data_IF_842609677000
#
_entry.id   IF_842609677000
#
_cell.length_a   1.000
_cell.length_b   1.000
_cell.length_c   1.000
_cell.angle_alpha   90.00
_cell.angle_beta   90.00
_cell.angle_gamma   90.00
#
_symmetry.space_group_name_H-M   'P 1'
#
loop_
_entity.id
_entity.type
_entity.pdbx_description
1 polymer ?
#
# COMPACT_ATOMS: atom_id res chain seq x y z
N UNK A 1 20.60 9.94 -5.14
CA UNK A 1 22.34 9.22 -5.05
C UNK A 1 22.71 7.96 -5.62
N UNK A 2 23.85 7.45 -6.75
CA UNK A 2 24.09 5.80 -6.88
C UNK A 2 24.30 4.99 -5.73
N UNK A 3 23.59 3.91 -5.35
CA UNK A 3 24.09 2.98 -4.22
C UNK A 3 23.31 2.96 -2.68
N UNK A 4 22.52 3.99 -3.14
CA UNK A 4 21.32 4.13 -1.83
C UNK A 4 20.39 3.06 -1.33
N UNK A 5 19.80 2.96 -0.44
CA UNK A 5 18.94 2.01 0.03
C UNK A 5 17.57 2.05 -0.95
N UNK A 6 17.05 1.03 -1.30
CA UNK A 6 15.23 1.26 -1.90
C UNK A 6 14.74 1.84 -1.29
N UNK A 7 13.79 3.06 -1.82
CA UNK A 7 12.71 3.89 -1.23
C UNK A 7 11.50 3.44 -1.47
N UNK A 8 10.95 3.16 -0.64
CA UNK A 8 9.36 3.14 -0.38
C UNK A 8 8.64 4.24 0.01
N UNK A 9 7.74 4.43 -0.57
CA UNK A 9 6.46 4.94 -0.47
C UNK A 9 5.19 4.79 0.51
N UNK A 10 4.70 5.76 1.76
CA UNK A 10 3.76 5.00 2.64
C UNK A 10 2.59 6.15 2.18
N UNK A 11 1.89 5.47 1.40
CA UNK A 11 0.71 6.46 0.61
C UNK A 11 -0.41 5.08 0.33
N UNK A 12 -1.76 5.99 0.56
CA UNK A 12 -3.21 5.04 0.40
C UNK A 12 -3.68 5.53 -1.36
N UNK A 13 -3.53 6.70 -1.73
CA UNK A 13 -4.49 7.56 -2.76
C UNK A 13 -3.77 7.49 -4.09
N UNK A 14 -4.61 7.37 -5.67
CA UNK A 14 -3.86 7.29 -6.96
C UNK A 14 -2.93 8.41 -6.83
N UNK A 15 -3.69 9.86 -6.48
CA UNK A 15 -2.97 11.06 -6.36
C UNK A 15 -1.19 11.04 -6.31
N UNK A 16 -0.94 10.86 -4.61
CA UNK A 16 -0.02 10.58 -3.80
C UNK A 16 0.62 9.42 -4.16
N UNK A 17 0.48 8.12 -4.67
CA UNK A 17 1.17 7.05 -6.00
C UNK A 17 1.85 7.38 -7.38
N UNK A 18 1.62 8.52 -7.74
CA UNK A 18 1.53 9.00 -9.04
C UNK A 18 2.80 10.17 -8.69
N UNK A 19 2.49 11.02 -7.75
CA UNK A 19 3.60 12.04 -7.45
C UNK A 19 4.94 11.24 -6.53
N UNK A 20 5.08 10.01 -5.88
CA UNK A 20 5.69 9.25 -5.97
C UNK A 20 7.02 8.77 -6.98
N UNK A 21 6.19 8.19 -8.09
CA UNK A 21 6.35 7.36 -9.42
C UNK A 21 8.09 7.71 -9.94
N UNK A 22 8.52 9.05 -9.59
CA UNK A 22 9.41 10.42 -10.16
C UNK A 22 10.61 10.19 -9.38
N UNK A 23 10.22 9.35 -7.97
CA UNK A 23 11.47 9.18 -6.99
C UNK A 23 11.28 8.10 -6.28
N UNK A 24 10.51 7.54 -5.66
CA UNK A 24 10.01 6.06 -5.21
C UNK A 24 10.69 4.76 -6.13
N UNK A 25 11.25 3.74 -5.02
CA UNK A 25 11.63 2.53 -6.17
C UNK A 25 10.22 1.67 -5.84
N UNK A 26 9.37 1.82 -4.93
CA UNK A 26 7.71 1.09 -4.69
C UNK A 26 6.67 1.75 -3.88
N UNK A 27 5.92 0.88 -3.13
CA UNK A 27 4.71 1.46 -2.73
C UNK A 27 5.05 0.16 -1.39
N UNK A 28 4.89 0.90 -0.18
CA UNK A 28 4.97 0.65 1.31
C UNK A 28 3.48 0.80 1.89
N UNK A 29 2.10 0.93 1.34
CA UNK A 29 1.28 1.26 1.92
C UNK A 29 0.63 0.52 3.26
N UNK A 30 -0.79 0.70 3.15
CA UNK A 30 -1.96 0.26 4.39
C UNK A 30 -3.17 -0.01 3.17
N UNK A 31 -3.99 -1.12 4.06
CA UNK A 31 -5.22 -1.42 4.00
C UNK A 31 -5.82 -1.09 5.16
N UNK A 32 -7.19 -0.53 5.27
CA UNK A 32 -7.72 -0.86 6.83
C UNK A 32 -8.98 -1.74 6.66
N UNK A 33 -9.78 -1.46 5.34
CA UNK A 33 -10.51 -3.04 5.17
C UNK A 33 -10.42 -4.38 4.76
N UNK A 34 -9.12 -4.29 4.06
CA UNK A 34 -8.42 -5.59 4.04
C UNK A 34 -9.18 -6.25 2.58
N UNK A 35 -9.60 -5.14 1.84
CA UNK A 35 -10.18 -5.40 0.35
C UNK A 35 -8.81 -5.40 -0.71
N UNK A 36 -9.12 -7.00 -0.87
CA UNK A 36 -7.94 -7.18 -2.11
C UNK A 36 -7.80 -6.91 -3.09
N UNK A 37 -9.25 -6.57 -3.65
CA UNK A 37 -9.69 -5.97 -5.21
C UNK A 37 -9.12 -4.19 -4.97
N UNK A 38 -10.07 -3.61 -4.21
CA UNK A 38 -9.39 -2.20 -3.79
C UNK A 38 -8.00 -1.89 -3.92
N UNK A 39 -7.11 -3.13 -3.71
CA UNK A 39 -5.77 -2.95 -2.87
C UNK A 39 -5.31 -3.38 -4.09
N UNK A 40 -5.67 -3.87 -5.44
CA UNK A 40 -4.92 -4.53 -6.59
C UNK A 40 -5.22 -3.32 -7.63
N UNK A 41 -6.16 -2.23 -7.18
CA UNK A 41 -6.53 -1.72 -8.19
C UNK A 41 -5.60 0.09 -7.24
N UNK A 42 -4.79 0.00 -6.68
CA UNK A 42 -4.13 0.84 -6.35
C UNK A 42 -2.86 0.29 -6.75
N UNK A 43 -2.39 -0.93 -6.76
CA UNK A 43 -1.09 -1.56 -7.42
C UNK A 43 -1.24 -1.07 -8.80
N UNK A 44 -2.60 -1.21 -9.79
CA UNK A 44 -2.12 -1.02 -11.14
C UNK A 44 -1.93 0.61 -11.19
N UNK A 45 -2.26 1.21 -10.54
CA UNK A 45 -1.95 2.89 -10.63
C UNK A 45 -0.18 2.68 -10.47
N UNK A 46 0.27 2.15 -9.36
CA UNK A 46 1.43 2.07 -8.85
C UNK A 46 2.31 1.67 -10.52
N UNK A 47 2.03 0.44 -11.06
CA UNK A 47 2.44 -0.51 -11.98
C UNK A 47 2.48 0.76 -13.35
N UNK A 48 1.30 1.76 -13.52
CA UNK A 48 1.29 2.79 -14.91
C UNK A 48 2.11 3.72 -14.70
N UNK A 49 2.36 4.29 -13.21
CA UNK A 49 2.70 5.37 -13.10
C UNK A 49 4.60 4.95 -13.09
N UNK A 50 4.94 4.03 -12.66
CA UNK A 50 6.62 3.90 -12.97
C UNK A 50 6.59 3.41 -14.42
N UNK A 51 5.90 3.22 -15.00
CA UNK A 51 6.07 2.44 -16.53
C UNK A 51 5.91 4.08 -16.91
N UNK A 52 4.81 4.76 -16.95
CA UNK A 52 5.16 6.54 -17.44
C UNK A 52 6.13 7.66 -17.07
N UNK A 53 6.96 6.88 -15.96
CA UNK A 53 8.14 7.41 -15.41
C UNK A 53 9.07 6.88 -16.25
N UNK A 54 9.29 5.91 -16.73
CA UNK A 54 10.19 5.44 -17.72
C UNK A 54 11.20 4.19 -16.23
N UNK A 55 10.16 4.54 -15.34
CA UNK A 55 10.90 3.13 -14.57
C UNK A 55 10.76 1.50 -14.49
N UNK A 56 12.14 0.58 -13.93
CA UNK A 56 11.49 -0.16 -14.33
C UNK A 56 9.96 -0.70 -13.07
N UNK A 57 9.60 -2.03 -13.08
CA UNK A 57 8.63 -2.30 -12.03
C UNK A 57 8.73 -2.20 -10.37
N UNK A 58 7.45 -1.30 -9.63
CA UNK A 58 7.70 -1.42 -8.85
C UNK A 58 8.05 -2.41 -7.25
N UNK A 59 8.76 -1.76 -6.53
CA UNK A 59 7.88 -3.43 -5.53
C UNK A 59 6.63 -2.24 -4.50
N UNK A 60 5.80 -3.70 -4.35
CA UNK A 60 4.54 -3.46 -4.41
C UNK A 60 4.47 -4.19 -2.88
N UNK A 61 3.83 -3.14 -1.62
CA UNK A 61 4.25 -3.81 -0.34
C UNK A 61 2.56 -2.77 -0.10
N UNK A 62 1.87 -3.71 0.98
CA UNK A 62 1.18 -2.88 1.59
C UNK A 62 0.74 -3.79 3.36
N UNK A 63 0.21 -3.36 4.32
CA UNK A 63 0.03 -3.43 5.01
C UNK A 63 -1.59 -3.22 6.24
N UNK A 64 -1.77 -4.23 7.08
CA UNK A 64 -2.59 -4.22 7.31
C UNK A 64 -2.90 -4.82 8.93
N UNK A 65 -3.99 -4.29 9.90
CA UNK A 65 -3.91 -5.14 11.07
C UNK A 65 -5.02 -6.11 11.15
N UNK A 66 -4.66 -7.29 11.94
CA UNK A 66 -5.47 -8.39 12.30
C UNK A 66 -5.40 -8.63 13.53
N UNK A 67 -6.35 -9.65 14.14
CA UNK A 67 -6.45 -10.09 15.20
C UNK A 67 -6.90 -11.86 15.04
N UNK A 68 -6.10 -12.80 15.80
CA UNK A 68 -6.62 -14.03 15.84
C UNK A 68 -7.56 -14.94 17.17
N UNK A 69 -8.08 -15.19 16.94
CA UNK A 69 -9.29 -15.95 17.72
C UNK A 69 -10.53 -16.51 16.92
N UNK A 70 -11.10 -17.07 17.52
CA UNK A 70 -12.41 -17.95 17.75
C UNK A 70 -13.70 -17.03 17.16
N UNK A 71 -14.51 -17.37 16.48
CA UNK A 71 -15.67 -16.34 16.03
C UNK A 71 -15.72 -14.71 15.84
N UNK A 72 -16.54 -14.02 16.04
CA UNK A 72 -16.40 -13.17 15.40
C UNK A 72 -15.67 -12.41 16.48
N UNK A 73 -15.43 -12.62 17.40
CA UNK A 73 -14.91 -11.72 18.38
C UNK A 73 -13.09 -10.78 17.82
N UNK A 74 -12.43 -11.82 17.12
CA UNK A 74 -11.25 -10.71 17.11
C UNK A 74 -11.56 -9.53 15.74
N UNK A 75 -12.77 -9.90 14.70
CA UNK A 75 -12.97 -8.88 13.91
C UNK A 75 -13.75 -7.98 14.28
N UNK A 76 -14.58 -8.03 15.43
CA UNK A 76 -14.99 -6.88 16.10
C UNK A 76 -14.15 -6.54 17.03
N UNK A 77 -13.28 -6.88 17.52
CA UNK A 77 -12.02 -6.13 18.42
C UNK A 77 -11.30 -5.10 17.40
N UNK A 78 -10.90 -5.47 16.35
CA UNK A 78 -9.49 -4.79 15.27
C UNK A 78 -11.35 -3.55 15.14
N UNK A 79 -12.19 -3.69 14.68
CA UNK A 79 -13.14 -2.48 14.41
C UNK A 79 -13.21 -1.10 15.18
N UNK A 80 -13.87 -2.25 16.65
CA UNK A 80 -13.70 -1.36 17.84
C UNK A 80 -12.13 -0.22 18.26
N UNK A 81 -11.22 -1.14 18.00
CA UNK A 81 -10.05 -0.20 18.01
C UNK A 81 -9.65 1.06 17.03
N UNK A 82 -10.27 0.68 15.74
CA UNK A 82 -10.44 1.31 14.60
C UNK A 82 -11.38 2.74 14.19
N UNK A 83 -12.43 2.36 15.11
CA UNK A 83 -13.46 3.06 15.70
C UNK A 83 -13.35 4.95 16.72
N UNK A 84 -12.29 4.43 17.06
CA UNK A 84 -11.53 5.47 18.46
C UNK A 84 -10.39 6.35 17.75
#
# INVERSE_FOLDING_TARGET
QSGGPELHVGTLGPKTVRSAAAWADGVAGMTLDVDVATQNELFDVARDAWREAGKGKPHLATSFWFAIGDGAGPRAQVHRHLLR
#
